data_IF_536468862807
#
_entry.id   IF_536468862807
#
_cell.length_a   1.000
_cell.length_b   1.000
_cell.length_c   1.000
_cell.angle_alpha   90.00
_cell.angle_beta   90.00
_cell.angle_gamma   90.00
#
_symmetry.space_group_name_H-M   'P 1'
#
loop_
_entity.id
_entity.type
_entity.pdbx_description
1 polymer ?
#
# COMPACT_ATOMS: atom_id res chain seq x y z
N UNK A 1 10.77 0.27 -12.04
CA UNK A 1 10.95 -0.47 -12.67
C UNK A 1 9.78 -1.03 -12.85
N UNK A 2 8.75 -1.16 -13.95
CA UNK A 2 7.86 -2.28 -14.59
C UNK A 2 8.11 -3.45 -14.28
N UNK A 3 7.08 -4.02 -13.67
CA UNK A 3 7.14 -5.78 -13.70
C UNK A 3 6.58 -6.29 -14.91
N UNK A 4 7.06 -7.58 -15.55
CA UNK A 4 5.97 -7.69 -16.85
C UNK A 4 4.99 -8.98 -16.12
N UNK A 5 4.74 -9.78 -17.01
CA UNK A 5 3.45 -10.85 -16.49
C UNK A 5 4.27 -12.23 -16.17
N UNK A 6 5.11 -12.95 -17.06
CA UNK A 6 5.88 -13.73 -16.81
C UNK A 6 6.57 -14.00 -15.44
N UNK A 7 7.50 -12.64 -15.66
CA UNK A 7 8.07 -12.82 -14.34
C UNK A 7 7.58 -12.63 -12.63
N UNK A 8 5.94 -11.87 -12.84
CA UNK A 8 4.80 -11.85 -11.45
C UNK A 8 4.46 -13.35 -11.58
N UNK A 9 4.20 -13.82 -12.91
CA UNK A 9 3.44 -15.54 -12.65
C UNK A 9 4.09 -16.57 -12.09
N UNK A 10 5.53 -16.24 -12.33
CA UNK A 10 7.08 -16.95 -11.83
C UNK A 10 7.01 -17.43 -10.39
N UNK A 11 7.15 -15.65 -9.62
CA UNK A 11 7.26 -15.64 -8.41
C UNK A 11 5.79 -15.81 -7.52
N UNK A 12 4.37 -15.52 -8.73
CA UNK A 12 3.38 -15.70 -8.04
C UNK A 12 3.15 -17.47 -6.73
N UNK A 13 2.65 -17.38 -5.82
CA UNK A 13 1.95 -18.39 -4.66
C UNK A 13 1.14 -19.10 -5.60
N UNK A 14 0.73 -20.11 -5.91
CA UNK A 14 0.14 -20.91 -6.57
C UNK A 14 -1.45 -21.57 -5.98
N UNK A 15 -1.85 -19.84 -5.48
CA UNK A 15 -3.28 -20.36 -4.78
C UNK A 15 -4.66 -19.20 -5.55
N UNK A 16 -5.48 -19.19 -5.86
CA UNK A 16 -6.45 -17.97 -6.05
C UNK A 16 -6.47 -17.03 -4.69
N UNK A 17 -5.87 -15.82 -5.00
CA UNK A 17 -6.29 -14.83 -4.24
C UNK A 17 -7.69 -14.39 -3.57
N UNK A 18 -8.71 -15.21 -4.33
CA UNK A 18 -10.18 -14.32 -4.09
C UNK A 18 -11.04 -16.06 -3.76
N UNK A 19 -11.95 -15.94 -3.24
CA UNK A 19 -12.93 -17.20 -3.40
C UNK A 19 -13.88 -16.99 -4.45
N UNK A 20 -14.41 -15.53 -4.50
CA UNK A 20 -15.75 -15.16 -5.29
C UNK A 20 -15.38 -13.86 -6.34
N UNK A 21 -16.17 -13.39 -7.03
CA UNK A 21 -16.22 -12.07 -7.82
C UNK A 21 -16.58 -11.45 -6.93
N UNK A 22 -16.80 -11.04 -5.52
CA UNK A 22 -17.49 -9.86 -5.41
C UNK A 22 -16.20 -9.15 -4.58
N UNK A 23 -15.52 -10.28 -3.86
CA UNK A 23 -14.20 -10.28 -3.19
C UNK A 23 -12.71 -9.57 -3.76
N UNK A 24 -13.11 -9.65 -5.00
CA UNK A 24 -12.27 -9.14 -6.48
C UNK A 24 -12.71 -7.75 -6.29
N UNK A 25 -13.72 -7.08 -6.53
CA UNK A 25 -14.78 -6.38 -6.81
C UNK A 25 -14.36 -5.29 -5.73
N UNK A 26 -14.90 -5.70 -4.29
CA UNK A 26 -13.85 -4.60 -2.80
C UNK A 26 -12.60 -4.61 -2.98
N UNK A 27 -12.08 -5.66 -3.74
CA UNK A 27 -10.13 -5.11 -3.26
C UNK A 27 -10.14 -4.36 -4.38
N UNK A 28 -10.68 -4.25 -5.78
CA UNK A 28 -9.88 -3.68 -6.46
C UNK A 28 -10.51 -2.31 -6.78
N UNK A 29 -11.86 -1.62 -6.69
CA UNK A 29 -12.01 -0.58 -6.17
C UNK A 29 -10.90 0.18 -5.09
N UNK A 30 -10.36 -0.94 -4.42
CA UNK A 30 -9.44 0.23 -3.08
C UNK A 30 -8.30 0.14 -2.96
N UNK A 31 -7.50 -0.84 -4.64
CA UNK A 31 -6.19 -1.00 -4.38
C UNK A 31 -5.60 -1.16 -6.06
N UNK A 32 -6.58 -1.51 -7.28
CA UNK A 32 -6.30 -1.46 -8.23
C UNK A 32 -6.21 -0.12 -9.29
N UNK A 33 -6.65 0.84 -8.43
CA UNK A 33 -6.18 2.29 -8.14
C UNK A 33 -4.63 2.73 -7.96
N UNK A 34 -4.06 2.37 -6.72
CA UNK A 34 -3.09 2.78 -6.32
C UNK A 34 -1.85 1.94 -5.81
N UNK A 35 -2.00 0.39 -6.32
CA UNK A 35 -0.45 -0.41 -6.59
C UNK A 35 0.31 0.32 -7.36
N UNK A 36 1.76 0.60 -6.96
CA UNK A 36 2.30 1.40 -8.02
C UNK A 36 3.17 0.44 -8.78
N UNK A 37 3.13 -0.76 -8.87
CA UNK A 37 3.57 -1.62 -9.57
C UNK A 37 2.86 -2.20 -10.91
N UNK A 38 1.51 -1.50 -10.59
CA UNK A 38 0.98 -1.55 -11.96
C UNK A 38 0.24 -0.11 -12.79
N UNK A 39 0.60 0.84 -12.09
CA UNK A 39 0.36 2.33 -12.00
C UNK A 39 1.44 2.61 -13.65
N UNK A 40 2.33 2.26 -14.20
CA UNK A 40 2.98 2.67 -15.58
C UNK A 40 2.01 2.13 -16.52
N UNK A 41 0.71 0.82 -16.12
CA UNK A 41 -0.31 0.06 -16.65
C UNK A 41 -1.55 0.95 -16.76
N UNK A 42 -1.44 2.18 -16.05
CA UNK A 42 -2.98 2.80 -16.09
C UNK A 42 -3.09 3.76 -17.06
N UNK A 43 -1.91 4.62 -17.82
CA UNK A 43 -2.09 5.67 -17.84
C UNK A 43 -1.94 5.63 -20.12
N UNK A 44 -1.83 4.34 -20.26
CA UNK A 44 -1.86 3.82 -21.50
C UNK A 44 -3.43 3.34 -21.61
N UNK A 45 -3.90 4.24 -22.47
CA UNK A 45 -5.23 4.00 -22.68
C UNK A 45 -5.66 2.46 -23.06
N UNK A 46 -6.64 1.79 -22.73
CA UNK A 46 -7.59 0.73 -23.37
C UNK A 46 -6.03 -0.46 -23.48
N UNK A 47 -5.44 -0.95 -23.14
CA UNK A 47 -4.90 -2.50 -23.28
C UNK A 47 -3.06 -1.98 -22.79
N UNK A 48 -3.27 -1.41 -21.94
CA UNK A 48 -2.01 -1.95 -20.91
C UNK A 48 -2.23 -2.98 -19.73
N UNK A 49 -1.99 -4.09 -20.13
CA UNK A 49 -2.54 -5.38 -19.26
C UNK A 49 -1.86 -5.05 -17.92
N UNK A 50 -2.45 -4.73 -16.76
CA UNK A 50 -1.98 -5.04 -15.47
C UNK A 50 -1.67 -6.14 -15.11
N UNK A 51 -0.06 -6.39 -15.01
CA UNK A 51 0.87 -8.00 -14.98
C UNK A 51 0.06 -8.73 -13.49
N UNK A 52 0.20 -7.81 -12.50
CA UNK A 52 -0.53 -8.54 -11.61
C UNK A 52 -1.45 -8.72 -11.25
N UNK A 53 -2.87 -8.49 -11.91
CA UNK A 53 -4.00 -8.35 -12.05
C UNK A 53 -4.03 -9.39 -12.61
N UNK A 54 -3.66 -9.99 -13.96
CA UNK A 54 -3.72 -10.85 -14.92
C UNK A 54 -2.94 -12.23 -14.23
N UNK A 55 -1.68 -12.14 -13.12
CA UNK A 55 -1.91 -13.40 -12.65
C UNK A 55 -2.60 -13.74 -11.75
N UNK A 56 -3.71 -12.63 -10.76
CA UNK A 56 -4.86 -12.89 -10.05
C UNK A 56 -5.76 -14.05 -10.57
N UNK A 57 -5.99 -13.46 -11.96
CA UNK A 57 -7.07 -14.03 -13.39
C UNK A 57 -6.27 -15.56 -13.20
N UNK A 58 -5.48 -15.70 -12.97
CA UNK A 58 -4.69 -16.90 -13.79
C UNK A 58 -4.64 -17.69 -12.14
N UNK A 59 -5.51 -17.54 -11.58
CA UNK A 59 -6.05 -18.57 -10.26
C UNK A 59 -4.67 -18.32 -9.42
N UNK A 60 -3.43 -17.30 -9.16
CA UNK A 60 -2.43 -17.17 -8.52
C UNK A 60 -2.49 -16.24 -7.99
N UNK A 61 -1.78 -15.59 -6.64
CA UNK A 61 -1.93 -14.90 -6.36
C UNK A 61 -0.30 -14.05 -6.14
N UNK A 62 -0.27 -12.70 -6.72
CA UNK A 62 1.18 -12.06 -6.39
C UNK A 62 1.59 -12.25 -5.53
N UNK A 63 2.87 -12.06 -5.63
CA UNK A 63 3.94 -11.87 -4.80
C UNK A 63 4.03 -10.40 -4.03
N UNK A 64 3.57 -9.04 -5.09
CA UNK A 64 3.52 -7.90 -4.75
C UNK A 64 2.46 -7.32 -3.82
N UNK A 65 1.36 -8.99 -3.06
CA UNK A 65 0.22 -8.72 -2.60
C UNK A 65 0.70 -8.92 -1.10
N UNK A 66 0.71 -8.36 -0.14
CA UNK A 66 0.96 -8.77 1.51
C UNK A 66 -0.39 -9.09 1.95
N UNK A 67 -0.57 -10.09 2.97
CA UNK A 67 -1.73 -10.26 3.30
C UNK A 67 -2.02 -9.21 4.48
N UNK A 68 -3.10 -8.61 4.49
CA UNK A 68 -3.52 -7.37 4.88
C UNK A 68 -4.44 -8.12 6.17
N UNK A 69 -4.32 -6.88 7.09
CA UNK A 69 -4.79 -6.95 8.68
C UNK A 69 -6.18 -8.30 8.94
N UNK A 70 -6.02 -9.08 10.08
CA UNK A 70 -6.89 -9.97 10.06
C UNK A 70 -7.35 -9.53 11.64
N UNK A 71 -8.14 -9.71 12.05
CA UNK A 71 -8.94 -9.65 13.12
C UNK A 71 -8.69 -10.75 14.23
N UNK A 72 -9.11 -11.03 15.03
CA UNK A 72 -8.49 -11.72 16.39
C UNK A 72 -9.21 -13.34 16.04
N UNK A 73 -10.11 -13.33 15.60
CA UNK A 73 -10.77 -14.63 14.44
C UNK A 73 -10.00 -15.00 13.46
N UNK A 74 -9.51 -13.78 12.95
CA UNK A 74 -8.47 -14.08 11.53
C UNK A 74 -8.79 -14.05 10.49
N UNK A 75 -10.08 -13.21 10.68
CA UNK A 75 -10.91 -12.60 9.69
C UNK A 75 -10.60 -11.43 8.79
N UNK A 76 -10.78 -11.38 7.81
CA UNK A 76 -10.28 -10.04 6.91
C UNK A 76 -12.00 -9.52 6.52
N UNK A 77 -11.60 -8.25 6.17
CA UNK A 77 -12.30 -7.73 5.28
C UNK A 77 -11.72 -7.73 3.65
N UNK A 78 -13.02 -8.00 3.27
CA UNK A 78 -12.67 -7.98 1.56
C UNK A 78 -12.18 -7.17 0.69
N UNK A 79 -12.40 -6.07 0.98
CA UNK A 79 -10.92 -4.96 0.38
C UNK A 79 -10.17 -4.43 0.89
N UNK A 80 -9.37 -5.48 2.40
CA UNK A 80 -8.41 -5.60 2.95
C UNK A 80 -7.50 -6.79 2.79
N UNK A 81 -8.03 -7.51 1.85
CA UNK A 81 -7.67 -8.91 2.25
C UNK A 81 -5.98 -9.16 1.51
N UNK A 82 -5.99 -8.39 0.75
CA UNK A 82 -4.00 -7.99 -0.13
C UNK A 82 -4.10 -6.58 0.32
N UNK A 83 -2.60 -6.35 0.48
CA UNK A 83 -2.44 -4.88 0.43
C UNK A 83 -1.45 -5.15 -0.56
N UNK A 84 -0.76 -3.72 -1.09
CA UNK A 84 0.33 -3.74 -2.58
C UNK A 84 1.28 -3.33 -1.71
N UNK A 85 2.59 -3.99 -1.75
CA UNK A 85 3.81 -3.74 -1.35
C UNK A 85 4.08 -2.04 -1.75
N UNK A 86 4.03 -2.07 -2.56
CA UNK A 86 4.19 -0.39 -3.15
C UNK A 86 2.82 0.07 -3.54
N UNK A 87 2.42 0.55 -2.34
CA UNK A 87 1.22 1.37 -2.02
C UNK A 87 1.62 2.86 -1.94
N UNK A 88 1.16 3.58 -3.12
CA UNK A 88 0.53 5.45 -3.08
C UNK A 88 -0.35 5.44 -2.15
N UNK A 89 -0.22 6.26 -0.62
CA UNK A 89 -0.96 7.05 -0.47
C UNK A 89 -1.86 7.70 -1.29
N UNK A 90 -3.23 7.74 -1.18
CA UNK A 90 -4.00 8.99 -2.24
C UNK A 90 -3.55 10.04 -0.98
N UNK A 91 -3.36 11.72 -1.93
CA UNK A 91 -2.64 12.43 -1.34
C UNK A 91 -1.02 12.64 -1.60
N UNK A 92 -0.44 11.33 -1.30
CA UNK A 92 0.94 10.90 -1.24
C UNK A 92 1.54 11.11 -2.83
N UNK A 93 2.36 12.46 -2.79
CA UNK A 93 3.28 13.09 -3.61
C UNK A 93 4.08 13.07 -3.16
N UNK A 94 5.38 12.16 -2.83
CA UNK A 94 6.59 11.98 -2.52
C UNK A 94 7.67 13.12 -2.71
N UNK A 95 6.99 14.53 -2.66
CA UNK A 95 8.04 15.76 -2.01
C UNK A 95 8.20 15.98 -0.45
N UNK A 96 9.34 16.01 -0.11
CA UNK A 96 10.00 16.56 0.93
C UNK A 96 8.17 17.89 1.57
N UNK A 97 8.08 17.67 2.96
CA UNK A 97 6.80 18.38 2.97
C UNK A 97 7.07 19.91 2.76
N UNK A 98 6.97 20.39 1.98
CA UNK A 98 7.34 21.65 1.61
C UNK A 98 6.14 22.63 2.62
N UNK A 99 6.79 23.48 3.28
CA UNK A 99 5.51 24.69 3.95
C UNK A 99 4.77 25.01 2.91
N UNK A 100 3.35 24.90 3.19
CA UNK A 100 1.92 25.72 2.23
C UNK A 100 2.15 26.90 2.36
N UNK A 101 2.09 27.44 1.34
CA UNK A 101 2.43 29.04 1.64
C UNK A 101 1.78 29.63 2.38
N UNK A 102 1.76 30.91 3.36
CA UNK A 102 0.72 31.64 4.45
C UNK A 102 -0.06 32.45 3.32
N UNK A 103 -1.94 31.98 3.80
CA UNK A 103 -2.51 32.28 3.59
C UNK A 103 -2.60 34.02 3.17
N UNK A 104 -3.06 34.73 1.96
CA UNK A 104 -3.21 36.33 1.34
C UNK A 104 -3.86 36.93 2.87
N UNK A 105 -3.01 37.81 3.29
CA UNK A 105 -3.65 38.65 4.19
C UNK A 105 -3.31 38.45 5.41
N UNK A 106 -2.82 37.48 5.75
CA UNK A 106 -2.48 37.20 7.49
C UNK A 106 -1.04 37.10 7.46
N UNK A 107 -0.54 38.57 7.74
CA UNK A 107 0.98 38.93 8.09
C UNK A 107 0.59 39.20 9.60
N UNK A 108 1.61 37.81 9.88
CA UNK A 108 2.02 37.98 11.26
C UNK A 108 1.68 38.51 12.43
N UNK A 109 -0.16 37.93 12.76
CA UNK A 109 -0.89 38.41 13.55
C UNK A 109 -0.61 37.60 14.80
N UNK A 110 0.48 36.67 14.79
CA UNK A 110 1.02 35.79 15.51
C UNK A 110 2.73 35.41 15.91
N UNK A 111 3.33 35.65 16.20
CA UNK A 111 4.73 34.66 16.34
C UNK A 111 4.64 33.35 16.27
N UNK A 112 5.68 33.11 14.74
CA UNK A 112 5.48 31.35 14.32
C UNK A 112 5.93 31.05 16.00
N UNK A 113 5.34 29.75 16.51
CA UNK A 113 5.70 29.12 17.54
C UNK A 113 6.98 28.02 16.75
N UNK A 114 8.55 28.07 17.33
CA UNK A 114 9.34 27.60 17.07
C UNK A 114 8.78 25.58 16.66
N UNK A 115 9.76 25.65 15.02
CA UNK A 115 9.14 24.32 14.60
C UNK A 115 10.31 22.75 15.53
N UNK A 116 9.46 22.54 16.51
CA UNK A 116 9.77 21.31 17.24
C UNK A 116 9.95 20.19 16.26
N UNK A 117 11.25 19.99 15.67
CA UNK A 117 11.58 18.36 14.97
C UNK A 117 10.82 17.40 16.34
N UNK A 118 9.68 16.91 15.71
CA UNK A 118 8.73 15.38 16.18
C UNK A 118 9.56 14.73 15.77
N UNK A 119 10.88 14.61 16.57
CA UNK A 119 12.12 13.82 16.47
C UNK A 119 10.99 11.80 16.88
N UNK A 120 11.22 10.98 16.14
CA UNK A 120 10.34 9.78 16.85
C UNK A 120 11.46 9.08 17.33
N UNK A 121 10.79 8.64 18.73
CA UNK A 121 11.32 7.91 20.23
C UNK A 121 10.76 6.82 19.33
N UNK A 122 12.12 6.11 19.21
CA UNK A 122 12.56 4.34 19.13
C UNK A 122 12.25 3.87 20.41
N UNK A 123 11.11 3.09 20.45
CA UNK A 123 10.94 2.47 21.47
C UNK A 123 12.40 1.48 22.26
N UNK A 124 12.60 1.74 23.37
CA UNK A 124 13.72 0.95 24.45
C UNK A 124 13.34 -0.58 24.16
N UNK A 125 14.18 -1.30 23.80
CA UNK A 125 14.37 -2.54 23.11
C UNK A 125 13.66 -3.30 24.56
N UNK A 126 12.93 -3.72 24.78
CA UNK A 126 12.25 -4.57 25.66
C UNK A 126 12.74 -5.80 25.86
N UNK A 127 13.69 -5.70 27.04
CA UNK A 127 14.83 -6.99 27.47
C UNK A 127 14.12 -8.02 27.58
N UNK A 128 14.34 -9.00 26.91
CA UNK A 128 14.22 -10.51 26.87
C UNK A 128 14.83 -10.70 28.54
N UNK A 129 14.24 -10.54 29.34
CA UNK A 129 14.37 -11.25 30.63
C UNK A 129 14.43 -12.85 30.59
N UNK A 130 15.00 -13.88 30.21
CA UNK A 130 15.06 -15.30 29.88
C UNK A 130 14.34 -15.66 31.25
N UNK A 131 13.41 -16.99 31.05
CA UNK A 131 12.97 -18.15 31.88
C UNK A 131 14.82 -19.04 31.94
N UNK A 132 14.71 -19.46 33.76
CA UNK A 132 15.37 -20.26 33.49
C UNK A 132 15.17 -20.69 35.22
N UNK A 133 14.35 -22.28 35.03
CA UNK A 133 14.49 -23.18 36.08
C UNK A 133 14.73 -22.88 37.46
#
# INVERSE_FOLDING_TARGET
MSLNFEEAYERARPVSPFANGDEWEEWSESWCGTCLRDAPHRRMGSGSDCPLVMVAFSERTPAEWLDGPRDEQGRYRMSEQYVCVEYRRPGGGGGEPRPQPEPLDMEGLFPRPERAVRMPVLPETAAVVGRSA
#
